data_IF_978625919630
#
_entry.id   IF_978625919630
#
_cell.length_a   1.000
_cell.length_b   1.000
_cell.length_c   1.000
_cell.angle_alpha   90.00
_cell.angle_beta   90.00
_cell.angle_gamma   90.00
#
_symmetry.space_group_name_H-M   'P 1'
#
loop_
_entity.id
_entity.type
_entity.pdbx_description
1 polymer ?
#
# COMPACT_ATOMS: atom_id res chain seq x y z
N UNK A 1 -1.69 24.53 -18.25
CA UNK A 1 -2.28 23.39 -17.87
C UNK A 1 -1.84 23.02 -16.35
N UNK A 2 -2.65 22.59 -15.69
CA UNK A 2 -1.91 22.86 -13.79
C UNK A 2 -1.54 21.08 -13.83
N UNK A 3 -1.09 21.75 -12.57
CA UNK A 3 -0.11 19.66 -12.71
C UNK A 3 -1.33 18.79 -12.40
N UNK A 4 -2.67 18.84 -11.60
CA UNK A 4 -3.87 17.66 -11.29
C UNK A 4 -3.98 17.19 -13.27
N UNK A 5 -4.22 18.15 -13.96
CA UNK A 5 -4.79 18.20 -15.65
C UNK A 5 -3.53 17.62 -16.50
N UNK A 6 -2.49 17.76 -16.02
CA UNK A 6 -1.26 17.95 -16.57
C UNK A 6 -1.40 15.90 -16.38
N UNK A 7 -1.34 15.31 -14.99
CA UNK A 7 -1.21 13.68 -14.47
C UNK A 7 -2.68 13.63 -15.13
N UNK A 8 -3.64 14.45 -15.26
CA UNK A 8 -4.65 13.57 -15.61
C UNK A 8 -4.86 13.08 -17.46
N UNK A 9 -4.24 14.01 -18.10
CA UNK A 9 -3.90 13.98 -19.66
C UNK A 9 -3.21 12.60 -19.91
N UNK A 10 -1.70 12.73 -18.99
CA UNK A 10 -0.55 11.83 -19.38
C UNK A 10 -1.09 10.44 -19.25
N UNK A 11 -2.21 10.20 -17.89
CA UNK A 11 -2.44 8.73 -17.52
C UNK A 11 -4.05 8.59 -19.01
N UNK A 12 -4.53 9.69 -19.77
CA UNK A 12 -5.16 9.40 -20.55
C UNK A 12 -4.49 9.46 -21.92
N UNK A 13 -3.50 9.56 -22.44
CA UNK A 13 -2.86 9.93 -23.60
C UNK A 13 -3.75 10.81 -24.60
N UNK A 14 -3.92 11.96 -23.55
CA UNK A 14 -4.64 13.16 -23.96
C UNK A 14 -3.65 14.42 -24.26
N UNK A 15 -2.52 14.21 -25.27
CA UNK A 15 -1.68 15.26 -25.71
C UNK A 15 -1.43 16.18 -24.44
N UNK A 16 -0.22 15.85 -23.44
CA UNK A 16 0.02 16.85 -22.53
C UNK A 16 1.08 17.28 -22.82
N UNK A 17 1.32 18.67 -22.11
CA UNK A 17 2.05 19.16 -22.57
C UNK A 17 3.56 19.43 -22.40
N UNK A 18 3.56 18.47 -21.38
CA UNK A 18 4.80 17.97 -21.24
C UNK A 18 4.79 16.29 -19.79
N UNK A 19 5.97 15.84 -19.62
CA UNK A 19 5.91 14.44 -18.96
C UNK A 19 5.08 15.10 -17.32
N UNK A 20 4.37 14.83 -16.49
CA UNK A 20 4.37 15.22 -15.39
C UNK A 20 5.37 14.30 -14.66
N UNK A 21 6.39 15.10 -13.40
CA UNK A 21 7.28 14.60 -12.80
C UNK A 21 7.42 14.74 -11.12
N UNK A 22 7.82 13.63 -10.22
CA UNK A 22 7.53 13.88 -8.78
C UNK A 22 9.15 13.90 -8.56
N UNK A 23 9.66 14.53 -7.97
CA UNK A 23 10.91 15.07 -7.79
C UNK A 23 10.61 16.11 -6.13
N UNK A 24 11.58 15.89 -5.39
CA UNK A 24 11.92 16.54 -3.88
C UNK A 24 11.19 17.70 -3.88
N UNK A 25 10.90 18.14 -3.33
CA UNK A 25 10.07 19.60 -3.08
C UNK A 25 11.08 20.59 -3.48
N UNK A 26 11.87 20.87 -3.20
CA UNK A 26 13.31 21.83 -4.08
C UNK A 26 12.73 22.08 -5.33
N UNK A 27 12.91 20.91 -6.19
CA UNK A 27 12.93 20.42 -7.55
C UNK A 27 11.40 20.77 -8.04
N UNK A 28 10.34 20.93 -7.05
CA UNK A 28 8.79 20.88 -7.54
C UNK A 28 8.54 19.05 -8.23
N UNK A 29 7.24 18.78 -7.46
CA UNK A 29 6.72 18.01 -8.06
C UNK A 29 4.93 18.20 -8.99
N UNK A 30 4.76 17.31 -9.87
CA UNK A 30 2.93 17.84 -10.06
C UNK A 30 2.20 16.92 -8.86
N UNK A 31 2.77 16.56 -8.19
CA UNK A 31 2.08 15.43 -6.94
C UNK A 31 2.34 16.18 -5.65
N UNK A 32 1.12 15.57 -4.82
CA UNK A 32 1.06 15.81 -3.22
C UNK A 32 0.51 14.83 -2.63
N UNK A 33 1.71 13.85 -2.36
CA UNK A 33 1.43 12.60 -1.60
C UNK A 33 0.38 13.10 -0.08
N UNK A 34 -0.08 12.05 -0.18
CA UNK A 34 -0.57 11.94 1.60
C UNK A 34 -1.27 10.32 1.77
N UNK A 35 -1.33 10.42 3.00
CA UNK A 35 -1.66 9.29 3.99
C UNK A 35 -2.46 8.79 5.14
N UNK A 36 -2.54 7.62 5.20
CA UNK A 36 -2.44 7.05 6.96
C UNK A 36 -1.66 8.00 7.66
N UNK A 37 -2.02 8.13 8.54
CA UNK A 37 -0.97 8.12 9.99
C UNK A 37 -0.56 7.39 10.61
N UNK A 38 0.21 6.68 10.55
CA UNK A 38 0.38 5.40 11.49
C UNK A 38 -0.15 5.58 13.37
N UNK A 39 -0.33 4.72 13.99
CA UNK A 39 -0.32 4.50 15.43
C UNK A 39 1.15 5.75 15.80
N UNK A 40 0.37 6.26 17.53
CA UNK A 40 1.25 6.87 18.12
C UNK A 40 2.61 5.51 18.21
N UNK A 41 2.57 4.55 18.79
CA UNK A 41 3.19 3.27 19.38
C UNK A 41 4.06 3.10 18.16
N UNK A 42 3.69 3.11 16.59
CA UNK A 42 4.56 2.53 15.62
C UNK A 42 6.08 3.22 15.76
N UNK A 43 6.88 2.37 15.78
CA UNK A 43 8.06 2.62 15.88
C UNK A 43 9.39 1.98 14.73
N UNK A 44 9.13 1.57 14.03
CA UNK A 44 9.57 0.71 12.87
C UNK A 44 10.88 1.83 12.01
N UNK A 45 11.19 2.91 11.81
CA UNK A 45 12.37 3.64 11.83
C UNK A 45 13.30 3.83 12.54
N UNK A 46 13.38 3.70 13.69
CA UNK A 46 13.88 3.82 14.63
C UNK A 46 14.07 2.50 15.34
N UNK A 47 14.17 1.39 14.84
CA UNK A 47 14.19 0.24 15.32
C UNK A 47 12.60 -0.01 16.42
N UNK A 48 12.65 -1.06 16.49
CA UNK A 48 11.07 -1.19 17.79
C UNK A 48 10.04 -1.67 16.89
N UNK A 49 9.05 -2.27 17.79
CA UNK A 49 7.33 -2.50 17.15
C UNK A 49 6.97 -1.88 16.61
N UNK A 50 6.05 -2.38 15.29
CA UNK A 50 5.28 -1.79 14.32
C UNK A 50 3.52 -1.28 15.14
N UNK A 51 2.51 -1.04 14.41
CA UNK A 51 1.33 -1.24 15.35
C UNK A 51 1.08 -2.05 14.90
N UNK A 52 1.23 -3.06 13.75
CA UNK A 52 0.71 -4.72 13.87
C UNK A 52 1.69 -5.54 14.55
N UNK A 53 2.60 -5.35 15.54
CA UNK A 53 3.24 -6.04 16.31
C UNK A 53 4.73 -6.44 15.82
N UNK A 54 4.87 -6.10 14.61
CA UNK A 54 6.39 -7.03 14.42
C UNK A 54 7.46 -6.32 14.30
N UNK A 55 8.33 -6.75 15.18
CA UNK A 55 9.70 -6.05 15.60
C UNK A 55 10.43 -5.51 14.31
N UNK A 56 11.03 -4.61 14.19
CA UNK A 56 11.90 -3.80 13.14
C UNK A 56 13.00 -3.60 13.83
N UNK A 57 14.60 -4.38 13.28
CA UNK A 57 15.65 -3.74 13.56
C UNK A 57 16.30 -2.84 12.10
N UNK A 58 16.71 -2.04 12.58
CA UNK A 58 17.65 -0.88 11.79
C UNK A 58 18.83 -1.07 12.10
N UNK A 59 19.41 -0.50 10.65
CA UNK A 59 20.97 -0.74 10.71
C UNK A 59 21.56 0.63 10.68
N UNK A 60 20.85 1.79 10.92
CA UNK A 60 21.33 3.29 10.54
C UNK A 60 21.18 4.25 9.26
N UNK A 61 20.65 3.42 8.37
CA UNK A 61 20.65 3.80 7.00
C UNK A 61 19.21 4.75 6.75
N UNK A 62 18.63 5.41 6.45
CA UNK A 62 17.42 6.17 6.68
C UNK A 62 16.65 5.16 5.79
N UNK A 63 16.63 3.99 5.36
CA UNK A 63 15.95 3.23 4.62
C UNK A 63 15.00 2.25 5.65
N UNK A 64 13.80 1.71 5.13
CA UNK A 64 13.76 0.86 5.95
C UNK A 64 14.38 -0.34 6.93
N UNK A 65 14.15 -0.62 8.41
CA UNK A 65 14.94 -1.83 8.50
C UNK A 65 14.44 -3.00 8.15
N UNK A 66 14.33 -3.93 8.66
CA UNK A 66 13.86 -5.65 8.26
C UNK A 66 13.26 -5.98 9.86
N UNK A 67 12.71 -6.75 9.37
CA UNK A 67 11.14 -7.23 10.85
C UNK A 67 12.05 -8.90 10.82
N UNK A 68 12.38 -8.67 12.56
CA UNK A 68 13.37 -10.07 13.24
C UNK A 68 11.90 -10.71 13.91
N UNK A 69 11.31 -10.03 14.23
CA UNK A 69 9.96 -10.75 15.10
C UNK A 69 8.69 -10.81 14.35
N UNK A 70 7.76 -11.54 14.05
CA UNK A 70 6.54 -11.69 13.46
C UNK A 70 5.36 -12.04 14.35
N UNK A 71 4.18 -11.12 14.41
CA UNK A 71 3.43 -11.20 15.30
C UNK A 71 2.65 -12.60 15.00
N UNK A 72 2.47 -13.17 14.08
CA UNK A 72 2.05 -14.01 13.75
C UNK A 72 2.55 -15.39 13.44
N UNK A 73 3.27 -16.48 14.37
CA UNK A 73 3.82 -17.46 14.28
C UNK A 73 3.12 -18.71 13.71
N UNK A 74 2.22 -18.94 14.53
CA UNK A 74 1.13 -19.54 14.63
C UNK A 74 0.06 -19.47 13.70
N UNK A 75 -1.03 -19.96 13.07
CA UNK A 75 -2.59 -20.34 12.39
C UNK A 75 -3.67 -19.88 14.00
N UNK A 76 -3.15 -20.66 14.97
CA UNK A 76 -4.17 -20.82 15.86
C UNK A 76 -3.84 -19.64 16.60
N UNK A 77 -3.31 -18.77 16.40
CA UNK A 77 -2.43 -17.25 17.41
C UNK A 77 -3.59 -16.55 16.66
N UNK A 78 -4.00 -16.78 15.14
CA UNK A 78 -4.76 -15.64 14.69
C UNK A 78 -5.69 -14.50 15.06
N UNK A 79 -6.71 -15.35 15.75
CA UNK A 79 -7.38 -14.65 16.67
C UNK A 79 -7.10 -13.51 17.08
N UNK A 80 -6.12 -13.85 17.65
CA UNK A 80 -4.94 -12.48 18.78
C UNK A 80 -4.00 -11.43 18.50
N UNK A 81 -4.25 -11.80 16.77
CA UNK A 81 -3.17 -10.63 15.84
C UNK A 81 -3.79 -9.63 16.38
N UNK A 82 -3.58 -8.31 16.41
CA UNK A 82 -3.51 -6.91 16.91
C UNK A 82 -3.51 -6.40 15.58
N UNK A 83 -5.02 -6.12 15.26
CA UNK A 83 -5.07 -4.85 13.84
C UNK A 83 -5.32 -3.83 14.09
N UNK A 84 -4.47 -3.21 13.49
CA UNK A 84 -4.87 -1.69 13.89
C UNK A 84 -6.31 -0.71 13.33
N UNK A 85 -6.86 -0.27 14.32
CA UNK A 85 -8.38 0.69 13.96
C UNK A 85 -7.95 1.38 12.44
N UNK A 86 -8.26 1.28 11.20
CA UNK A 86 -8.81 1.81 10.37
C UNK A 86 -9.52 2.95 10.57
N UNK A 87 -10.45 2.86 11.79
CA UNK A 87 -11.30 4.05 11.75
C UNK A 87 -11.08 5.13 12.59
N UNK A 88 -10.06 4.84 13.18
CA UNK A 88 -9.27 5.93 14.66
C UNK A 88 -9.40 6.98 14.19
N UNK A 89 -9.84 7.81 14.20
CA UNK A 89 -9.73 9.56 13.77
C UNK A 89 -8.56 10.31 13.59
N UNK A 90 -7.31 9.34 14.39
CA UNK A 90 -6.06 10.22 14.56
C UNK A 90 -4.91 9.73 14.11
N UNK A 91 -5.85 8.39 12.40
CA UNK A 91 -5.53 8.07 11.46
C UNK A 91 -5.84 8.74 10.28
N UNK A 92 -6.27 9.46 10.47
CA UNK A 92 -6.99 10.86 9.03
C UNK A 92 -6.42 12.07 9.22
N UNK A 93 -5.67 12.67 9.93
CA UNK A 93 -5.44 14.10 10.37
C UNK A 93 -4.59 14.52 9.18
N UNK A 94 -3.86 13.69 8.52
CA UNK A 94 -2.74 13.74 7.56
C UNK A 94 -3.53 14.16 6.26
N UNK A 95 -4.96 13.92 5.85
CA UNK A 95 -5.69 14.04 4.86
C UNK A 95 -6.58 15.20 4.73
N UNK A 96 -6.75 15.79 6.29
CA UNK A 96 -7.72 16.67 6.59
C UNK A 96 -6.99 18.18 5.79
N UNK A 97 -7.77 18.96 4.63
CA UNK A 97 -7.09 19.65 4.44
C UNK A 97 -6.04 19.43 3.17
N UNK A 98 -6.06 18.52 2.72
CA UNK A 98 -5.28 18.09 1.63
C UNK A 98 -5.16 18.38 0.40
N UNK A 99 -6.71 18.62 0.11
CA UNK A 99 -6.50 19.14 -1.02
C UNK A 99 -6.17 21.00 -1.04
N UNK A 100 -6.61 21.82 -0.18
CA UNK A 100 -6.08 23.38 0.18
C UNK A 100 -4.54 22.91 -0.08
N UNK A 101 -3.66 22.19 0.94
CA UNK A 101 -2.66 22.04 0.53
C UNK A 101 -2.00 21.93 -0.50
N UNK A 102 -2.35 20.67 -1.09
CA UNK A 102 -1.84 20.44 -2.32
C UNK A 102 -2.17 21.42 -3.81
N UNK A 103 -3.06 22.67 -3.24
CA UNK A 103 -3.10 23.54 -4.76
C UNK A 103 -3.81 22.35 -5.86
N UNK A 104 -3.01 23.02 -6.68
CA UNK A 104 -3.38 22.43 -8.38
C UNK A 104 -2.90 21.53 -8.67
N UNK A 105 -1.61 20.54 -7.30
CA UNK A 105 -0.95 19.12 -7.46
C UNK A 105 -2.69 18.14 -7.84
N UNK A 106 -1.60 17.11 -8.57
CA UNK A 106 -2.53 15.82 -8.32
C UNK A 106 -1.92 14.98 -7.01
N UNK A 107 -3.16 14.98 -6.22
CA UNK A 107 -3.58 14.38 -4.72
C UNK A 107 -3.38 12.91 -5.12
N UNK A 108 -1.80 12.06 -4.58
CA UNK A 108 -1.89 10.92 -4.59
C UNK A 108 -1.79 10.04 -3.12
N UNK A 109 -2.88 9.69 -2.73
CA UNK A 109 -3.34 8.59 -1.07
C UNK A 109 -2.87 7.28 -1.62
N UNK A 110 -1.49 7.33 -0.35
CA UNK A 110 -0.73 5.74 -0.47
C UNK A 110 -1.86 5.05 0.51
N UNK A 111 -1.88 3.68 -0.14
CA UNK A 111 -2.76 2.34 0.57
C UNK A 111 -1.87 1.96 1.50
N UNK A 112 -1.93 0.48 1.70
CA UNK A 112 -1.83 -0.59 2.36
C UNK A 112 -1.74 -1.39 1.72
N UNK A 113 -0.49 -1.86 1.89
CA UNK A 113 0.33 -3.12 0.97
C UNK A 113 -0.49 -4.54 1.21
N UNK A 114 -0.85 -5.85 0.32
CA UNK A 114 -1.37 -6.26 0.51
C UNK A 114 -0.83 -8.09 0.37
N UNK A 115 0.52 -7.85 0.27
CA UNK A 115 1.49 -8.61 -0.18
C UNK A 115 2.94 -8.51 0.80
N UNK A 116 3.23 -7.68 0.91
CA UNK A 116 4.47 -7.21 1.78
C UNK A 116 4.25 -6.89 3.44
N UNK A 117 2.83 -6.63 3.54
CA UNK A 117 2.53 -6.77 4.71
C UNK A 117 2.17 -7.94 5.56
N UNK A 118 2.01 -8.86 4.78
CA UNK A 118 1.72 -10.14 5.27
C UNK A 118 3.06 -11.34 5.36
N UNK A 119 3.98 -10.09 4.74
CA UNK A 119 5.27 -10.63 5.51
C UNK A 119 5.69 -10.28 6.66
N UNK A 120 5.55 -9.12 6.75
CA UNK A 120 5.72 -8.46 7.86
C UNK A 120 4.91 -8.89 9.42
N UNK A 121 4.08 -9.41 9.08
CA UNK A 121 3.07 -10.38 9.88
C UNK A 121 3.86 -11.31 10.43
N UNK A 122 3.23 -12.40 8.95
CA UNK A 122 3.83 -13.92 9.08
C UNK A 122 4.92 -14.33 8.83
N UNK A 123 5.98 -13.67 8.47
CA UNK A 123 7.32 -14.13 7.59
C UNK A 123 7.31 -14.27 6.08
N UNK A 124 8.55 -14.14 5.60
CA UNK A 124 8.60 -14.15 3.96
C UNK A 124 7.95 -15.79 3.71
N UNK A 125 9.07 -16.72 4.13
CA UNK A 125 8.88 -17.48 4.30
C UNK A 125 7.63 -18.59 4.50
N UNK A 126 7.07 -18.62 5.38
CA UNK A 126 5.75 -18.83 5.90
C UNK A 126 4.69 -18.54 5.35
N UNK A 127 4.68 -17.70 4.28
CA UNK A 127 3.80 -16.69 3.65
C UNK A 127 3.66 -17.63 2.45
N UNK A 128 5.01 -18.01 2.11
CA UNK A 128 5.17 -18.31 0.74
C UNK A 128 4.51 -20.03 0.84
N UNK A 129 4.87 -20.43 2.14
CA UNK A 129 4.38 -21.49 2.01
C UNK A 129 2.99 -21.78 2.47
N UNK A 130 2.36 -21.36 2.97
CA UNK A 130 0.81 -21.06 3.64
C UNK A 130 0.19 -20.81 2.24
N UNK A 131 0.72 -20.31 0.82
CA UNK A 131 0.12 -20.22 0.03
C UNK A 131 -0.38 -21.95 -0.35
N UNK A 132 0.58 -22.84 -0.55
CA UNK A 132 0.47 -24.50 -0.20
C UNK A 132 -0.34 -24.93 0.73
N UNK A 133 -0.22 -24.58 1.88
CA UNK A 133 0.07 -25.45 2.76
C UNK A 133 -1.59 -24.39 4.14
N UNK A 134 -1.91 -23.15 3.78
CA UNK A 134 -3.12 -22.38 4.06
C UNK A 134 -3.49 -21.41 4.01
N UNK A 135 -4.33 -22.36 2.91
CA UNK A 135 -4.39 -20.84 1.66
C UNK A 135 -5.79 -20.49 2.30
N UNK A 136 -6.80 -20.84 2.94
CA UNK A 136 -7.60 -20.23 3.75
C UNK A 136 -7.25 -19.62 4.83
N UNK A 137 -6.46 -19.64 5.47
CA UNK A 137 -6.02 -18.57 6.37
C UNK A 137 -5.11 -17.54 6.14
N UNK A 138 -4.11 -17.36 5.41
CA UNK A 138 -3.94 -16.44 4.38
C UNK A 138 -4.65 -15.64 3.37
N UNK A 139 -5.49 -16.16 2.75
CA UNK A 139 -6.76 -15.46 2.47
C UNK A 139 -7.44 -14.75 3.67
N UNK A 140 -8.02 -15.73 4.81
CA UNK A 140 -8.38 -14.65 5.61
C UNK A 140 -7.51 -13.24 6.11
N UNK A 141 -6.12 -13.22 6.29
CA UNK A 141 -5.38 -11.99 6.41
C UNK A 141 -5.50 -11.02 5.23
N UNK A 142 -5.18 -11.84 4.00
CA UNK A 142 -5.17 -10.72 3.54
C UNK A 142 -6.43 -10.17 3.04
N UNK A 143 -7.39 -10.85 3.50
CA UNK A 143 -8.84 -10.10 3.23
C UNK A 143 -9.35 -8.99 4.31
N UNK A 144 -8.79 -8.90 5.19
CA UNK A 144 -8.47 -7.86 6.45
C UNK A 144 -7.77 -6.69 5.99
N UNK A 145 -6.80 -6.83 5.24
CA UNK A 145 -6.09 -5.56 4.42
C UNK A 145 -6.58 -4.69 3.51
N UNK A 146 -7.16 -5.88 2.63
CA UNK A 146 -8.38 -5.48 1.61
C UNK A 146 -9.36 -4.68 1.98
N UNK A 147 -9.90 -5.33 3.29
CA UNK A 147 -10.97 -4.21 4.41
C UNK A 147 -10.54 -2.60 3.81
N UNK A 148 -9.15 -2.98 4.74
CA UNK A 148 -8.69 -1.62 5.27
C UNK A 148 -8.45 -1.17 4.44
N UNK A 149 -7.94 -1.08 3.05
CA UNK A 149 -7.62 -0.74 1.43
C UNK A 149 -9.24 -0.29 1.40
N UNK A 150 -10.16 -0.61 1.69
CA UNK A 150 -11.57 -0.27 1.18
C UNK A 150 -12.32 1.19 1.46
N UNK A 151 -12.12 0.86 3.13
CA UNK A 151 -12.80 2.11 4.25
C UNK A 151 -11.18 3.23 3.12
N UNK A 152 -10.20 2.91 3.07
CA UNK A 152 -8.87 4.27 3.18
C UNK A 152 -9.41 4.96 1.98
N UNK A 153 -9.92 3.80 0.99
CA UNK A 153 -10.39 4.51 -0.62
C UNK A 153 -11.39 5.13 -0.86
N UNK A 154 -12.36 5.47 0.56
CA UNK A 154 -13.93 5.99 0.49
C UNK A 154 -12.92 7.19 1.21
N UNK A 155 -12.10 7.05 2.59
CA UNK A 155 -11.67 8.26 2.95
C UNK A 155 -11.25 8.93 2.00
N UNK A 156 -10.12 8.87 1.12
CA UNK A 156 -9.21 9.44 0.43
C UNK A 156 -10.39 10.70 -0.52
N UNK A 157 -11.02 9.69 -1.52
CA UNK A 157 -11.85 10.44 -2.51
C UNK A 157 -12.45 11.29 -1.50
N UNK A 158 -13.46 11.06 -0.68
CA UNK A 158 -13.83 11.87 0.32
C UNK A 158 -13.34 13.30 0.48
N UNK A 159 -12.17 12.69 1.36
CA UNK A 159 -10.87 14.41 0.79
C UNK A 159 -10.02 14.98 -0.33
N UNK A 160 -11.09 14.43 -1.80
CA UNK A 160 -10.74 15.10 -2.91
C UNK A 160 -8.82 14.66 -3.47
N UNK A 161 -9.12 12.96 -3.12
CA UNK A 161 -7.80 12.63 -3.65
C UNK A 161 -7.86 12.49 -4.85
N UNK A 162 -7.00 12.43 -6.09
CA UNK A 162 -7.10 12.06 -7.55
C UNK A 162 -6.56 10.58 -7.91
N UNK A 163 -5.79 10.34 -6.84
CA UNK A 163 -5.33 8.60 -7.15
C UNK A 163 -5.23 7.88 -5.91
N UNK A 164 -4.86 6.97 -5.76
CA UNK A 164 -4.59 5.59 -4.86
C UNK A 164 -3.17 4.52 -5.33
N UNK A 165 -2.51 5.05 -4.57
CA UNK A 165 -1.29 4.18 -4.90
C UNK A 165 -0.77 2.98 -3.60
N UNK A 166 -0.36 2.28 -3.89
CA UNK A 166 0.17 1.18 -2.90
C UNK A 166 1.09 0.63 -3.68
N UNK A 167 2.24 0.15 -2.77
CA UNK A 167 3.49 -0.86 -3.08
C UNK A 167 3.21 -2.16 -2.72
N UNK A 168 3.66 -3.24 -3.49
CA UNK A 168 3.78 -4.99 -3.13
C UNK A 168 4.68 -5.53 -4.44
N UNK A 169 5.80 -5.96 -3.78
CA UNK A 169 7.19 -5.94 -4.52
C UNK A 169 7.08 -7.49 -5.03
N UNK A 170 6.65 -7.70 -6.38
CA UNK A 170 6.41 -9.30 -6.58
C UNK A 170 7.48 -10.00 -7.55
N UNK A 171 8.12 -9.13 -7.96
CA UNK A 171 8.88 -9.52 -9.13
C UNK A 171 10.83 -9.96 -8.04
N UNK A 172 11.29 -10.59 -8.83
CA UNK A 172 12.80 -10.67 -8.46
C UNK A 172 13.15 -10.10 -9.67
N UNK A 173 14.47 -10.77 -10.06
CA UNK A 173 15.44 -10.34 -11.09
C UNK A 173 14.63 -10.74 -12.51
N UNK A 174 14.65 -11.83 -12.73
CA UNK A 174 13.53 -12.30 -14.46
C UNK A 174 12.77 -13.20 -14.04
N UNK A 175 11.98 -12.97 -12.68
CA UNK A 175 10.77 -14.05 -12.59
C UNK A 175 10.00 -13.61 -11.35
N UNK A 176 8.68 -13.66 -11.26
CA UNK A 176 7.91 -13.73 -9.87
C UNK A 176 8.30 -14.28 -8.51
N UNK A 177 8.18 -13.93 -7.48
CA UNK A 177 8.17 -14.44 -6.27
C UNK A 177 7.53 -15.48 -5.77
N UNK A 178 6.69 -15.76 -6.36
CA UNK A 178 5.36 -16.65 -6.60
C UNK A 178 5.07 -17.43 -7.71
N UNK A 179 4.58 -18.35 -8.03
CA UNK A 179 4.10 -18.64 -9.42
C UNK A 179 2.57 -18.04 -10.16
N UNK A 180 2.87 -17.51 -10.89
CA UNK A 180 1.55 -17.01 -11.77
C UNK A 180 0.25 -17.34 -10.96
N UNK A 181 0.72 -18.99 -11.23
CA UNK A 181 -1.03 -19.55 -11.03
C UNK A 181 -1.31 -19.22 -9.60
N UNK A 182 -0.28 -19.46 -8.53
CA UNK A 182 -0.98 -19.41 -7.07
C UNK A 182 -1.40 -17.53 -7.22
N UNK A 183 -0.66 -16.89 -7.51
CA UNK A 183 -0.59 -15.04 -7.81
C UNK A 183 -2.21 -14.92 -8.45
N UNK A 184 -2.80 -15.45 -9.32
CA UNK A 184 -4.26 -15.28 -9.84
C UNK A 184 -4.93 -15.64 -9.35
N UNK A 185 -4.86 -16.87 -8.25
CA UNK A 185 -5.80 -17.65 -7.40
C UNK A 185 -5.92 -16.90 -6.08
N UNK A 186 -5.01 -16.55 -5.34
CA UNK A 186 -5.36 -16.00 -4.11
C UNK A 186 -5.37 -14.39 -4.02
N UNK A 187 -4.17 -13.46 -4.88
CA UNK A 187 -4.26 -12.23 -5.00
C UNK A 187 -4.68 -11.62 -5.98
N UNK A 188 -5.05 -12.07 -7.37
CA UNK A 188 -5.78 -10.99 -8.41
C UNK A 188 -6.95 -10.53 -7.93
N UNK A 189 -7.71 -11.67 -7.32
CA UNK A 189 -8.85 -11.38 -7.05
C UNK A 189 -9.49 -10.34 -6.15
N UNK A 190 -8.30 -10.30 -4.92
CA UNK A 190 -8.24 -8.84 -3.49
C UNK A 190 -7.92 -7.59 -4.44
N UNK A 191 -6.80 -7.66 -5.35
CA UNK A 191 -6.52 -6.58 -6.47
C UNK A 191 -7.26 -5.86 -7.12
N UNK A 192 -8.26 -6.87 -7.48
CA UNK A 192 -9.63 -6.00 -8.31
C UNK A 192 -10.44 -5.79 -7.59
N UNK A 193 -10.84 -6.35 -6.17
CA UNK A 193 -11.49 -5.59 -5.29
C UNK A 193 -11.29 -3.99 -4.93
N UNK A 194 -9.69 -3.87 -4.92
CA UNK A 194 -9.49 -2.30 -4.29
C UNK A 194 -9.34 -1.62 -5.57
N UNK A 195 -9.43 -2.32 -6.99
CA UNK A 195 -8.87 -1.18 -8.15
C UNK A 195 -10.70 -1.24 -8.11
N UNK A 196 -11.10 -1.81 -8.03
CA UNK A 196 -12.56 -1.49 -8.77
C UNK A 196 -13.50 -0.52 -7.60
N UNK A 197 -13.14 -0.34 -6.58
CA UNK A 197 -13.47 0.41 -5.29
C UNK A 197 -13.17 1.47 -5.93
N UNK A 198 -11.27 1.56 -5.89
CA UNK A 198 -10.93 2.97 -6.15
C UNK A 198 -11.50 3.75 -7.62
N UNK A 199 -11.62 2.73 -8.36
CA UNK A 199 -12.26 3.51 -9.40
C UNK A 199 -13.87 3.89 -9.60
N UNK A 200 -14.30 3.19 -8.95
CA UNK A 200 -15.75 3.19 -8.22
C UNK A 200 -15.95 4.99 -7.79
N UNK A 201 -14.39 5.27 -7.12
CA UNK A 201 -14.86 6.37 -6.23
C UNK A 201 -14.12 7.41 -6.48
N UNK A 202 -13.78 7.39 -8.04
CA UNK A 202 -13.36 8.17 -9.37
C UNK A 202 -11.74 8.48 -8.97
N UNK A 203 -11.42 7.39 -8.51
CA UNK A 203 -9.56 7.54 -7.85
C UNK A 203 -8.81 7.21 -9.30
N UNK A 204 -7.52 7.45 -10.04
CA UNK A 204 -7.06 6.54 -10.75
C UNK A 204 -6.03 5.48 -9.68
N UNK A 205 -5.66 4.85 -10.21
CA UNK A 205 -5.10 3.46 -9.60
C UNK A 205 -3.35 3.33 -9.87
N UNK A 206 -2.80 2.82 -9.04
CA UNK A 206 -1.26 2.79 -9.38
C UNK A 206 -0.56 2.21 -7.96
N UNK A 207 0.28 0.67 -9.15
CA UNK A 207 0.89 0.39 -8.00
C UNK A 207 2.10 0.13 -8.93
N UNK A 208 3.18 0.41 -7.79
CA UNK A 208 4.33 0.38 -7.72
C UNK A 208 4.98 -1.49 -7.07
N UNK A 209 5.27 -2.15 -8.26
CA UNK A 209 6.18 -3.50 -7.46
C UNK A 209 7.39 -3.41 -8.41
N UNK A 210 8.68 -3.67 -7.41
CA UNK A 210 9.74 -4.13 -8.02
C UNK A 210 9.92 -5.29 -8.59
N UNK A 211 11.23 -5.46 -9.42
CA UNK A 211 11.54 -6.45 -10.47
C UNK A 211 10.79 -7.28 -11.29
N UNK A 212 10.92 -8.17 -12.06
CA UNK A 212 9.86 -8.42 -12.90
C UNK A 212 8.80 -9.27 -12.87
N UNK A 213 7.59 -8.89 -13.32
CA UNK A 213 6.12 -8.59 -12.96
C UNK A 213 5.13 -8.99 -14.29
N UNK A 214 5.97 -9.09 -15.44
CA UNK A 214 5.50 -9.50 -16.72
C UNK A 214 4.35 -10.04 -17.15
N UNK A 215 4.36 -11.61 -16.06
CA UNK A 215 3.49 -12.89 -15.80
C UNK A 215 2.44 -12.54 -15.00
N UNK A 216 1.74 -11.11 -14.38
CA UNK A 216 1.05 -11.18 -13.93
C UNK A 216 0.22 -9.84 -14.29
#
# INVERSE_FOLDING_TARGET
MNSSELVTRTIRFQNPERLPYDFPEKYGSDFYSTGLSPSPDDRPRNGGYDEWGAFWQTFGFSNLGEVKEYPLKDWKDFDHLSVPDIHAPQRWQGIEGARERAGDKFILAGGISIYERVHFIRGLENTWMDIYQNPEELGRLVDILVEMNLVAIQKYAAAGADGYIFCDDWGLQNRLMVAPKSWRALWKPRYARIFQAAHAAGLFTFLHSCGYIVDI
#
